data_IF_007069127252
#
_entry.id   IF_007069127252
#
_cell.length_a   1.000
_cell.length_b   1.000
_cell.length_c   1.000
_cell.angle_alpha   90.00
_cell.angle_beta   90.00
_cell.angle_gamma   90.00
#
_symmetry.space_group_name_H-M   'P 1'
#
loop_
_entity.id
_entity.type
_entity.pdbx_description
1 polymer ?
#
# COMPACT_ATOMS: atom_id res chain seq x y z
N UNK A 1 19.53 -11.01 17.36
CA UNK A 1 20.69 -10.19 17.68
C UNK A 1 22.00 -11.15 18.40
N UNK A 2 22.91 -11.49 17.34
CA UNK A 2 23.56 -12.45 17.79
C UNK A 2 25.02 -11.24 16.74
N UNK A 3 24.81 -11.17 15.56
CA UNK A 3 25.77 -10.55 14.95
C UNK A 3 26.24 -9.18 15.31
N UNK A 4 25.57 -8.32 15.74
CA UNK A 4 25.96 -7.11 17.05
C UNK A 4 26.42 -7.37 18.23
N UNK A 5 26.48 -8.59 18.97
CA UNK A 5 26.82 -9.03 20.19
C UNK A 5 27.82 -9.70 19.51
N UNK A 6 28.67 -10.00 18.57
CA UNK A 6 29.70 -10.53 18.67
C UNK A 6 30.62 -9.80 18.01
N UNK A 7 30.25 -8.79 17.41
CA UNK A 7 31.16 -7.96 17.18
C UNK A 7 31.54 -6.90 18.16
N UNK A 8 30.67 -6.47 18.87
CA UNK A 8 30.85 -5.73 20.21
C UNK A 8 31.69 -6.46 20.85
N UNK A 9 31.68 -8.04 21.16
CA UNK A 9 32.86 -8.63 21.51
C UNK A 9 34.42 -9.03 20.92
N UNK A 10 34.09 -8.66 19.91
CA UNK A 10 35.48 -9.02 18.93
C UNK A 10 36.19 -7.58 18.85
N UNK A 11 35.66 -6.34 18.71
CA UNK A 11 36.20 -5.35 18.64
C UNK A 11 36.53 -5.13 19.78
N UNK A 12 36.39 -5.58 21.13
CA UNK A 12 37.37 -5.88 22.45
C UNK A 12 37.32 -4.31 23.01
N UNK A 13 36.50 -3.19 22.91
CA UNK A 13 37.05 -2.01 23.69
C UNK A 13 37.42 -1.77 24.71
N UNK A 14 37.19 -2.50 25.61
CA UNK A 14 37.85 -2.68 26.57
C UNK A 14 39.67 -2.82 26.98
N UNK A 15 40.46 -3.27 26.12
CA UNK A 15 41.54 -3.33 25.55
C UNK A 15 42.01 -2.07 24.46
N UNK A 16 41.37 -1.38 24.24
CA UNK A 16 42.00 -0.13 23.36
C UNK A 16 42.11 1.07 23.83
N UNK A 17 43.47 1.26 23.70
CA UNK A 17 44.78 1.92 24.58
C UNK A 17 43.84 3.78 24.33
N UNK A 18 43.65 4.39 23.78
CA UNK A 18 42.43 5.42 23.39
C UNK A 18 41.72 5.96 24.58
N UNK A 19 40.54 4.78 23.89
CA UNK A 19 39.37 4.58 25.09
C UNK A 19 40.10 4.57 26.88
N UNK A 20 40.81 3.85 26.66
CA UNK A 20 41.28 3.50 28.06
C UNK A 20 42.11 4.95 28.88
N UNK A 21 42.97 5.74 27.70
CA UNK A 21 43.65 7.05 28.55
C UNK A 21 42.80 8.00 28.00
N UNK A 22 41.71 7.96 27.27
CA UNK A 22 40.32 9.16 27.82
C UNK A 22 39.35 8.46 28.48
N UNK A 23 39.53 7.72 29.42
CA UNK A 23 38.32 8.00 30.77
C UNK A 23 37.52 6.74 30.01
N UNK A 24 37.34 6.39 28.88
CA UNK A 24 35.73 5.99 28.13
C UNK A 24 35.76 4.71 28.53
N UNK A 25 34.63 3.77 29.10
CA UNK A 25 34.64 2.35 29.25
C UNK A 25 32.96 2.13 28.42
N UNK A 26 33.06 0.90 27.03
CA UNK A 26 31.95 0.74 26.78
C UNK A 26 31.83 -0.83 27.08
N UNK A 27 30.31 -0.61 27.39
CA UNK A 27 30.33 -2.38 28.08
C UNK A 27 29.74 -3.11 26.46
N UNK A 28 29.95 -4.34 26.81
CA UNK A 28 29.66 -5.54 25.55
C UNK A 28 28.30 -5.94 26.03
N UNK A 29 27.51 -5.51 26.42
CA UNK A 29 25.96 -5.49 26.36
C UNK A 29 25.25 -4.55 25.87
N UNK A 30 24.12 -4.67 25.44
CA UNK A 30 22.93 -4.01 25.15
C UNK A 30 22.33 -3.09 26.53
N UNK A 31 22.37 -2.34 26.26
CA UNK A 31 21.25 -1.46 27.56
C UNK A 31 19.82 -2.25 27.51
N UNK A 32 19.42 -2.41 28.20
CA UNK A 32 17.84 -3.25 28.52
C UNK A 32 16.80 -1.99 28.89
N UNK A 33 16.32 -1.89 28.37
CA UNK A 33 14.74 -0.81 28.22
C UNK A 33 13.48 -1.71 28.40
N UNK A 34 13.11 -1.80 28.68
CA UNK A 34 11.44 -1.96 29.63
C UNK A 34 10.17 -1.49 28.49
N UNK A 35 10.26 -2.29 27.36
CA UNK A 35 9.05 -1.63 26.36
C UNK A 35 7.45 -2.08 27.11
N UNK A 36 6.83 -1.51 26.11
CA UNK A 36 5.36 -1.91 26.40
C UNK A 36 4.53 -2.34 24.82
N UNK A 37 4.00 -3.63 24.77
CA UNK A 37 3.45 -3.48 23.49
C UNK A 37 1.68 -3.18 23.75
N UNK A 38 1.69 -2.31 22.98
CA UNK A 38 0.51 -1.81 23.10
C UNK A 38 -0.60 -2.68 22.13
N UNK A 39 -1.45 -2.89 22.51
CA UNK A 39 -2.87 -3.71 21.90
C UNK A 39 -3.34 -3.02 20.68
N UNK A 40 -3.18 -3.26 19.14
CA UNK A 40 -3.53 -3.00 18.15
C UNK A 40 -5.02 -1.69 18.18
N UNK A 41 -5.22 -1.38 17.94
CA UNK A 41 -6.91 -0.47 17.60
C UNK A 41 -7.33 -0.90 16.52
N UNK A 42 -8.70 -1.32 16.98
CA UNK A 42 -9.85 -1.63 16.04
C UNK A 42 -9.72 -0.59 14.76
N UNK A 43 -10.02 -1.09 13.72
CA UNK A 43 -10.72 -0.26 12.17
C UNK A 43 -11.61 -0.71 12.55
N UNK A 44 -12.27 0.61 12.18
CA UNK A 44 -14.09 0.57 11.55
C UNK A 44 -13.85 -0.05 10.14
N UNK A 45 -14.80 -0.58 9.37
CA UNK A 45 -14.90 -0.68 8.14
C UNK A 45 -16.29 -0.30 7.66
N UNK A 46 -17.32 -0.81 6.88
CA UNK A 46 -18.52 -0.67 6.26
C UNK A 46 -19.28 -1.32 6.51
N UNK A 47 -20.38 -1.24 7.06
CA UNK A 47 -21.68 -2.08 7.60
C UNK A 47 -21.28 -2.34 8.99
N UNK A 48 -20.85 -1.41 9.49
CA UNK A 48 -20.30 -1.61 11.20
C UNK A 48 -20.09 -2.77 11.86
N UNK A 49 -18.42 -3.09 10.65
CA UNK A 49 -17.60 -4.08 10.98
C UNK A 49 -16.39 -3.50 11.36
N UNK A 50 -15.58 -4.56 12.81
CA UNK A 50 -14.34 -4.21 12.69
C UNK A 50 -13.06 -5.21 12.25
N UNK A 51 -12.49 -4.30 12.15
CA UNK A 51 -10.49 -5.43 11.46
C UNK A 51 -9.84 -5.09 12.89
N UNK A 52 -9.12 -5.75 13.65
CA UNK A 52 -8.12 -6.36 14.20
C UNK A 52 -6.63 -6.74 13.41
N UNK A 53 -5.63 -5.35 13.32
CA UNK A 53 -4.75 -5.16 12.71
C UNK A 53 -4.07 -6.76 13.37
N UNK A 54 -3.03 -7.36 12.69
CA UNK A 54 -2.65 -8.91 13.34
C UNK A 54 -1.14 -8.23 12.78
N UNK A 55 -0.07 -8.06 13.57
CA UNK A 55 1.27 -7.60 13.18
C UNK A 55 1.23 -6.23 12.47
N UNK A 56 0.45 -5.31 12.85
CA UNK A 56 0.85 -3.92 12.19
C UNK A 56 0.13 -4.64 10.54
N UNK A 57 -0.52 -5.21 10.17
CA UNK A 57 -0.91 -5.56 9.17
C UNK A 57 -2.63 -5.97 9.23
N UNK A 58 -2.84 -5.35 7.96
CA UNK A 58 -4.90 -5.51 7.98
C UNK A 58 -4.94 -6.00 6.46
N UNK A 59 -6.38 -5.69 5.79
CA UNK A 59 -6.32 -6.32 4.54
C UNK A 59 -8.15 -6.00 3.98
N UNK A 60 -8.18 -5.58 3.24
CA UNK A 60 -10.12 -5.08 3.06
C UNK A 60 -10.66 -6.58 2.33
N UNK A 61 -10.56 -7.60 2.34
CA UNK A 61 -11.05 -8.79 1.72
C UNK A 61 -12.46 -8.99 2.53
N UNK A 62 -13.35 -9.54 1.61
CA UNK A 62 -14.58 -9.41 2.25
C UNK A 62 -15.07 -8.39 3.16
N UNK A 63 -14.46 -7.20 3.45
CA UNK A 63 -14.91 -5.92 3.36
C UNK A 63 -15.61 -4.64 3.03
N UNK A 64 -16.30 -3.55 3.51
CA UNK A 64 -16.68 -2.40 2.00
C UNK A 64 -16.15 -1.20 2.93
N UNK A 65 -16.55 -0.16 2.48
CA UNK A 65 -15.69 0.61 2.42
C UNK A 65 -16.78 1.61 3.94
N UNK A 66 -15.94 2.44 4.93
CA UNK A 66 -17.00 3.44 5.76
C UNK A 66 -18.10 3.95 5.10
N UNK A 67 -17.48 4.84 4.26
CA UNK A 67 -18.49 5.82 3.59
C UNK A 67 -17.79 5.41 2.04
N UNK A 68 -18.45 4.46 1.24
CA UNK A 68 -18.24 4.31 -0.15
C UNK A 68 -18.74 5.92 -0.81
N UNK A 69 -17.96 6.00 -1.89
CA UNK A 69 -18.42 7.22 -2.98
C UNK A 69 -19.09 6.54 -3.88
N UNK A 70 -19.91 7.54 -4.65
CA UNK A 70 -20.63 7.54 -5.58
C UNK A 70 -19.64 7.86 -6.83
N UNK A 71 -19.97 6.76 -7.66
CA UNK A 71 -19.16 7.22 -9.00
C UNK A 71 -20.06 7.67 -10.30
N UNK A 72 -20.76 8.75 -10.32
CA UNK A 72 -22.04 8.79 -11.49
C UNK A 72 -21.59 8.45 -13.18
N UNK A 73 -19.97 9.01 -13.53
CA UNK A 73 -19.70 9.27 -14.97
C UNK A 73 -18.44 8.92 -14.58
N UNK A 74 -17.41 7.93 -15.57
CA UNK A 74 -16.46 7.46 -15.60
C UNK A 74 -16.30 7.16 -17.15
N UNK A 75 -14.61 7.14 -17.65
CA UNK A 75 -14.65 6.88 -18.87
C UNK A 75 -12.90 5.95 -18.49
N UNK A 76 -13.12 5.38 -19.71
CA UNK A 76 -11.55 4.42 -20.09
C UNK A 76 -11.03 4.77 -21.03
N UNK A 77 -9.72 5.17 -20.95
CA UNK A 77 -8.74 5.08 -22.32
C UNK A 77 -8.45 3.90 -22.28
N UNK A 78 -8.13 3.19 -23.43
CA UNK A 78 -7.05 2.40 -23.59
C UNK A 78 -6.19 3.02 -24.94
N UNK A 79 -4.89 2.79 -24.36
CA UNK A 79 -3.53 2.81 -25.78
C UNK A 79 -3.44 1.36 -25.85
N UNK A 80 -3.78 0.15 -25.29
CA UNK A 80 -2.86 -1.21 -25.51
C UNK A 80 -3.69 -1.54 -26.63
N UNK A 81 -2.82 -2.31 -27.83
CA UNK A 81 -3.57 -3.17 -29.11
C UNK A 81 -4.39 -4.42 -28.56
N UNK A 82 -3.97 -5.15 -27.38
CA UNK A 82 -4.56 -6.19 -27.26
C UNK A 82 -4.77 -6.16 -25.21
N UNK A 83 -5.46 -5.38 -24.90
CA UNK A 83 -6.58 -5.62 -23.97
C UNK A 83 -7.66 -5.45 -24.09
N UNK A 84 -8.42 -6.74 -23.26
CA UNK A 84 -9.87 -6.40 -22.63
C UNK A 84 -10.45 -5.80 -22.10
N UNK A 85 -10.51 -4.84 -22.74
CA UNK A 85 -11.04 -3.69 -21.50
C UNK A 85 -12.19 -3.77 -21.06
N UNK A 86 -13.17 -4.64 -21.79
CA UNK A 86 -14.57 -5.04 -21.65
C UNK A 86 -14.42 -5.69 -20.10
N UNK A 87 -13.76 -6.73 -20.33
CA UNK A 87 -13.40 -7.51 -19.24
C UNK A 87 -12.90 -6.96 -18.08
N UNK A 88 -11.60 -6.01 -18.28
CA UNK A 88 -11.68 -4.72 -17.02
C UNK A 88 -12.62 -4.30 -16.66
N UNK A 89 -13.28 -3.30 -17.26
CA UNK A 89 -14.01 -2.44 -17.12
C UNK A 89 -15.18 -3.44 -15.87
N UNK A 90 -15.72 -4.45 -16.05
CA UNK A 90 -16.62 -5.85 -15.60
C UNK A 90 -16.08 -5.78 -14.06
N UNK A 91 -14.90 -6.24 -14.13
CA UNK A 91 -13.59 -6.15 -12.48
C UNK A 91 -13.61 -4.99 -12.55
N UNK A 92 -13.16 -3.90 -12.61
CA UNK A 92 -13.47 -2.89 -11.93
C UNK A 92 -14.52 -2.54 -10.90
N UNK A 93 -16.13 -2.35 -11.80
CA UNK A 93 -16.84 -2.30 -11.38
C UNK A 93 -17.90 -3.83 -10.57
N UNK A 94 -17.29 -4.72 -10.58
CA UNK A 94 -17.22 -5.71 -9.56
C UNK A 94 -16.78 -5.64 -8.35
N UNK A 95 -15.42 -5.17 -8.75
CA UNK A 95 -14.47 -4.10 -7.41
C UNK A 95 -15.15 -3.70 -6.74
N UNK A 96 -15.91 -2.46 -7.41
CA UNK A 96 -16.75 -1.08 -6.85
C UNK A 96 -17.52 -1.60 -6.18
N UNK A 97 -18.69 -2.49 -6.75
CA UNK A 97 -19.45 -3.09 -5.81
C UNK A 97 -19.37 -3.94 -4.76
N UNK A 98 -18.51 -4.90 -5.11
CA UNK A 98 -17.76 -5.21 -3.51
C UNK A 98 -17.40 -4.55 -2.39
N UNK A 99 -16.93 -3.40 -2.64
CA UNK A 99 -16.38 -2.40 -1.82
C UNK A 99 -17.25 -1.38 -1.39
N UNK A 100 -19.00 -1.32 -1.88
CA UNK A 100 -19.99 -0.28 -1.76
C UNK A 100 -19.94 0.69 -2.70
N UNK A 101 -19.26 0.61 -3.31
CA UNK A 101 -19.15 1.85 -4.74
C UNK A 101 -20.15 1.56 -5.80
N UNK A 102 -21.32 2.54 -5.29
CA UNK A 102 -22.65 2.68 -6.12
C UNK A 102 -22.10 3.08 -7.71
N UNK A 103 -21.71 2.43 -8.67
CA UNK A 103 -21.84 3.14 -9.82
C UNK A 103 -23.22 3.46 -10.75
N UNK A 104 -23.26 4.66 -11.17
CA UNK A 104 -24.82 4.79 -12.29
C UNK A 104 -24.39 4.34 -13.51
N UNK A 105 -24.80 3.13 -13.94
CA UNK A 105 -25.13 2.39 -14.85
C UNK A 105 -24.34 3.33 -16.59
N UNK A 106 -23.75 4.11 -16.42
CA UNK A 106 -23.20 4.58 -18.09
C UNK A 106 -21.38 4.97 -17.57
N UNK A 107 -21.45 4.02 -19.01
CA UNK A 107 -19.86 4.09 -18.66
C UNK A 107 -19.55 4.12 -20.31
N UNK A 108 -18.18 4.45 -20.61
CA UNK A 108 -18.22 5.26 -22.17
C UNK A 108 -16.74 4.52 -22.18
N UNK A 109 -16.46 3.74 -23.15
CA UNK A 109 -15.20 3.05 -23.60
C UNK A 109 -14.49 3.86 -24.60
N UNK A 110 -13.34 4.25 -24.66
CA UNK A 110 -12.82 4.64 -26.07
C UNK A 110 -11.07 3.65 -26.13
N UNK A 111 -11.15 2.88 -27.33
CA UNK A 111 -10.09 2.30 -27.69
C UNK A 111 -9.14 3.04 -28.38
N UNK A 112 -8.07 4.10 -28.10
CA UNK A 112 -7.36 4.77 -29.27
C UNK A 112 -6.07 3.62 -30.05
N UNK A 113 -6.36 3.15 -31.42
CA UNK A 113 -5.40 2.19 -31.21
C UNK A 113 -4.10 3.34 -32.13
N UNK A 114 -2.65 2.89 -32.30
CA UNK A 114 -1.72 3.96 -32.21
C UNK A 114 -1.91 4.02 -33.93
N UNK A 115 -2.61 3.43 -34.83
CA UNK A 115 -2.33 2.89 -35.79
C UNK A 115 -2.61 4.18 -37.26
N UNK A 116 -3.12 5.30 -36.82
CA UNK A 116 -3.51 6.49 -36.91
C UNK A 116 -3.21 7.89 -36.35
N UNK A 117 -1.77 7.45 -35.67
CA UNK A 117 -1.10 8.65 -34.81
C UNK A 117 -0.46 9.43 -35.65
N UNK A 118 -0.66 9.51 -36.90
CA UNK A 118 -0.25 10.30 -38.19
C UNK A 118 -1.40 11.19 -38.51
N UNK A 119 -1.55 12.45 -38.24
CA UNK A 119 -1.80 13.18 -38.61
C UNK A 119 -3.47 13.88 -38.25
N UNK A 120 -3.76 14.72 -37.25
CA UNK A 120 -5.24 15.22 -36.88
C UNK A 120 -5.35 14.66 -35.23
N UNK A 121 -5.11 15.23 -33.81
CA UNK A 121 -6.03 15.42 -33.61
C UNK A 121 -7.29 15.97 -33.22
N UNK A 122 -8.05 15.05 -33.80
CA UNK A 122 -9.43 15.37 -34.23
C UNK A 122 -10.77 14.44 -34.61
N UNK A 123 -10.51 13.59 -33.70
CA UNK A 123 -11.37 12.81 -33.27
C UNK A 123 -11.82 12.66 -31.80
N UNK A 124 -13.23 13.92 -31.23
CA UNK A 124 -14.21 13.83 -30.44
C UNK A 124 -13.83 12.68 -29.29
N UNK A 125 -14.17 13.93 -27.91
CA UNK A 125 -15.42 14.48 -27.78
C UNK A 125 -16.56 13.56 -27.48
N UNK A 126 -16.73 13.23 -26.47
CA UNK A 126 -18.35 12.85 -25.89
C UNK A 126 -18.46 13.81 -24.62
N UNK A 127 -19.10 15.70 -24.41
CA UNK A 127 -19.52 16.03 -23.72
C UNK A 127 -21.15 15.74 -23.40
#
# INVERSE_FOLDING_TARGET
MRILTDVMKRNNYEAEPMLHSCGITINSHFTQVQGRMLSAPRLKVGNGDDVTPRNGRWNFNHKKFVEPARIENWAVVNFSAYCDIRGLCRDLAKFGEMKGIVSCTKFYTMILVPRFFVENIAFLFFL
#
